data_IF_853342303851
#
_entry.id   IF_853342303851
#
_cell.length_a   1.000
_cell.length_b   1.000
_cell.length_c   1.000
_cell.angle_alpha   90.00
_cell.angle_beta   90.00
_cell.angle_gamma   90.00
#
_symmetry.space_group_name_H-M   'P 1'
#
loop_
_entity.id
_entity.type
_entity.pdbx_description
1 polymer ?
#
# COMPACT_ATOMS: atom_id res chain seq x y z
N UNK A 1 -1.81 13.60 3.83
CA UNK A 1 -1.27 12.76 5.05
C UNK A 1 -1.67 11.61 5.55
N UNK A 2 -0.22 10.70 6.02
CA UNK A 2 -1.39 9.53 6.44
C UNK A 2 -0.78 8.52 7.74
N UNK A 3 -1.22 8.87 8.55
CA UNK A 3 -1.04 8.52 10.08
C UNK A 3 -2.13 7.10 10.64
N UNK A 4 -1.26 6.32 11.35
CA UNK A 4 -1.87 4.89 12.02
C UNK A 4 -1.01 3.99 12.43
N UNK A 5 -1.74 3.08 13.17
CA UNK A 5 -0.83 1.99 14.18
C UNK A 5 -0.33 0.68 12.94
N UNK A 6 0.63 0.93 12.41
CA UNK A 6 1.11 -0.17 11.85
C UNK A 6 1.55 -1.63 12.20
N UNK A 7 1.59 -2.49 12.02
CA UNK A 7 1.71 -3.30 12.86
C UNK A 7 2.49 -4.60 11.26
N UNK A 8 3.71 -5.14 11.55
CA UNK A 8 4.36 -5.57 10.86
C UNK A 8 4.45 -7.04 11.81
N UNK A 9 4.48 -8.22 10.78
CA UNK A 9 4.36 -9.65 10.89
C UNK A 9 5.53 -10.35 9.91
N UNK A 10 6.48 -11.22 10.56
CA UNK A 10 7.60 -12.00 10.00
C UNK A 10 7.06 -13.66 10.48
N UNK A 11 6.75 -14.69 9.34
CA UNK A 11 6.24 -15.51 9.90
C UNK A 11 7.07 -16.77 9.86
N UNK A 12 7.23 -17.86 10.97
CA UNK A 12 8.21 -18.75 11.59
C UNK A 12 9.50 -18.88 9.93
N UNK A 13 10.21 -19.63 9.65
CA UNK A 13 11.11 -19.85 9.07
C UNK A 13 10.31 -21.24 8.31
N UNK A 14 10.83 -22.10 7.49
CA UNK A 14 11.28 -21.21 6.34
C UNK A 14 10.71 -20.17 5.41
N UNK A 15 9.63 -19.06 5.73
CA UNK A 15 9.35 -18.37 5.28
C UNK A 15 10.18 -17.35 5.00
N UNK A 16 10.42 -16.15 3.98
CA UNK A 16 11.21 -14.91 3.08
C UNK A 16 10.19 -14.18 3.05
N UNK A 17 8.70 -13.49 4.06
CA UNK A 17 7.90 -13.16 3.86
C UNK A 17 7.89 -12.28 5.02
N UNK A 18 7.27 -10.88 5.11
CA UNK A 18 7.08 -9.66 5.87
C UNK A 18 5.48 -9.39 5.50
N UNK A 19 4.40 -9.46 6.26
CA UNK A 19 3.17 -8.91 6.54
C UNK A 19 3.47 -7.49 6.70
N UNK A 20 2.75 -6.46 5.90
CA UNK A 20 2.49 -5.33 6.87
C UNK A 20 1.00 -4.97 6.69
N UNK A 21 0.43 -3.89 7.56
CA UNK A 21 -0.57 -2.95 7.92
C UNK A 21 -1.10 -2.49 8.86
N UNK A 22 -2.38 -1.92 8.81
CA UNK A 22 -2.66 -0.86 9.53
C UNK A 22 -3.74 -2.10 10.84
N UNK A 23 -3.25 -1.70 11.73
CA UNK A 23 -4.35 -2.36 13.03
C UNK A 23 -5.72 -1.70 12.99
N UNK A 24 -5.63 -0.27 12.68
CA UNK A 24 -7.21 -0.18 12.60
C UNK A 24 -6.74 0.53 11.29
N UNK A 25 -8.06 1.19 10.99
CA UNK A 25 -8.08 2.41 9.77
C UNK A 25 -7.54 3.44 10.11
N UNK A 26 -6.20 3.75 8.89
CA UNK A 26 -5.62 5.00 9.23
C UNK A 26 -6.29 6.22 8.98
N UNK A 27 -5.71 7.06 9.18
CA UNK A 27 -6.12 9.30 9.45
C UNK A 27 -5.77 9.14 8.12
N UNK A 28 -6.33 9.41 7.02
CA UNK A 28 -5.94 9.61 5.72
C UNK A 28 -6.79 10.81 4.94
N UNK A 29 -5.44 12.11 5.19
CA UNK A 29 -6.10 12.50 4.12
C UNK A 29 -5.27 12.90 2.64
N UNK A 30 -6.58 12.54 1.61
CA UNK A 30 -6.02 12.32 0.37
C UNK A 30 -6.73 13.40 -0.38
N UNK A 31 -6.21 14.06 -1.40
CA UNK A 31 -6.80 15.17 -2.12
C UNK A 31 -6.38 14.69 -3.88
N UNK A 32 -7.54 14.19 -4.58
CA UNK A 32 -7.55 13.96 -6.33
C UNK A 32 -7.50 15.64 -7.03
N UNK A 33 -6.73 16.34 -7.63
CA UNK A 33 -6.74 17.01 -7.85
C UNK A 33 -6.70 16.90 -9.87
N UNK A 34 -8.05 16.94 -10.38
CA UNK A 34 -8.05 16.63 -11.75
C UNK A 34 -7.37 17.43 -12.93
N UNK A 35 -7.32 17.03 -13.62
CA UNK A 35 -5.88 17.93 -14.13
C UNK A 35 -6.22 17.17 -16.40
N UNK A 36 -6.41 18.32 -17.04
CA UNK A 36 -6.49 18.34 -18.49
C UNK A 36 -5.83 18.70 -19.57
N UNK A 37 -4.61 18.54 -19.83
CA UNK A 37 -3.85 18.52 -20.36
C UNK A 37 -2.87 19.83 -19.49
N UNK A 38 -2.34 20.73 -19.53
CA UNK A 38 -1.84 21.24 -18.95
C UNK A 38 -2.66 22.54 -17.34
N UNK A 39 -4.07 22.33 -17.66
CA UNK A 39 -5.13 23.08 -17.44
C UNK A 39 -5.66 22.18 -16.05
N UNK A 40 -6.15 22.60 -14.72
CA UNK A 40 -6.65 22.09 -13.76
C UNK A 40 -8.06 22.52 -14.22
N UNK A 41 -9.06 21.43 -13.96
CA UNK A 41 -10.21 21.39 -14.27
C UNK A 41 -11.42 21.22 -13.21
N UNK A 42 -12.42 21.87 -12.73
CA UNK A 42 -12.62 21.70 -11.64
C UNK A 42 -14.20 20.41 -12.21
N UNK A 43 -13.53 19.09 -11.27
CA UNK A 43 -14.31 18.22 -11.04
C UNK A 43 -14.34 17.39 -10.03
N UNK A 44 -14.82 18.49 -9.10
CA UNK A 44 -15.17 18.18 -7.82
C UNK A 44 -15.44 17.10 -7.39
N UNK A 45 -16.82 16.33 -8.07
CA UNK A 45 -17.65 15.12 -8.16
C UNK A 45 -16.78 13.84 -8.12
N UNK A 46 -15.70 14.18 -8.91
CA UNK A 46 -15.23 12.58 -9.71
C UNK A 46 -13.96 12.97 -8.64
N UNK A 47 -13.16 14.30 -8.21
CA UNK A 47 -12.36 14.03 -6.96
C UNK A 47 -12.83 13.52 -5.66
N UNK A 48 -13.69 14.10 -5.33
CA UNK A 48 -14.33 13.23 -4.39
C UNK A 48 -14.55 11.85 -4.75
N UNK A 49 -15.07 11.34 -5.33
CA UNK A 49 -15.48 9.81 -5.90
C UNK A 49 -14.18 8.78 -5.75
N UNK A 50 -12.86 9.52 -6.02
CA UNK A 50 -11.68 9.07 -6.43
C UNK A 50 -11.23 8.77 -5.20
N UNK A 51 -11.23 9.98 -4.22
CA UNK A 51 -10.72 9.55 -2.79
C UNK A 51 -11.46 9.23 -2.11
N UNK A 52 -12.38 8.86 -2.47
CA UNK A 52 -13.53 8.19 -1.29
C UNK A 52 -13.42 6.90 -1.57
N UNK A 53 -12.78 6.17 -2.83
CA UNK A 53 -12.40 4.81 -3.44
C UNK A 53 -10.99 4.56 -2.74
N UNK A 54 -10.22 5.45 -2.82
CA UNK A 54 -8.79 5.62 -2.40
C UNK A 54 -8.63 4.79 -1.20
N UNK A 55 -9.65 5.91 -0.11
CA UNK A 55 -9.82 6.00 1.47
C UNK A 55 -10.06 3.91 1.44
N UNK A 56 -11.11 3.71 0.64
CA UNK A 56 -12.05 2.05 0.77
C UNK A 56 -10.70 1.50 0.20
N UNK A 57 -9.70 1.56 -0.69
CA UNK A 57 -9.15 0.55 -0.97
C UNK A 57 -7.67 0.55 0.17
N UNK A 58 -7.38 1.60 0.87
CA UNK A 58 -6.48 1.25 1.87
C UNK A 58 -6.95 0.72 3.14
N UNK A 59 -8.40 0.71 3.02
CA UNK A 59 -8.94 0.17 4.22
C UNK A 59 -9.51 -1.20 4.38
N UNK A 60 -9.73 -1.94 2.70
CA UNK A 60 -9.99 -2.96 2.14
C UNK A 60 -8.30 -3.54 2.10
N UNK A 61 -7.60 -3.25 2.20
CA UNK A 61 -5.96 -4.34 1.23
C UNK A 61 -4.94 -3.51 2.83
N UNK A 62 -5.01 -2.92 3.11
CA UNK A 62 -3.95 -2.48 4.19
C UNK A 62 -4.63 -2.37 5.67
N UNK A 63 -5.64 -2.75 5.95
CA UNK A 63 -6.22 -2.58 7.11
C UNK A 63 -6.26 -3.92 8.12
N UNK A 64 -6.13 -4.67 8.68
CA UNK A 64 -6.24 -6.00 9.46
C UNK A 64 -7.72 -6.47 9.81
N UNK A 65 -8.06 -7.48 8.67
CA UNK A 65 -7.61 -8.62 8.97
C UNK A 65 -6.20 -8.66 7.21
N UNK A 66 -6.59 -7.87 6.45
CA UNK A 66 -5.50 -7.59 5.35
C UNK A 66 -4.43 -6.92 5.49
N UNK A 67 -3.59 -7.72 4.84
CA UNK A 67 -2.09 -7.20 4.95
C UNK A 67 -1.59 -7.08 3.58
N UNK A 68 -0.78 -6.40 3.32
CA UNK A 68 0.56 -6.57 2.13
C UNK A 68 1.51 -7.08 2.76
N UNK A 69 1.65 -8.24 1.46
CA UNK A 69 2.80 -9.24 1.73
C UNK A 69 4.05 -9.28 0.95
N UNK A 70 5.26 -8.98 1.30
CA UNK A 70 6.17 -8.65 0.86
C UNK A 70 7.40 -9.70 1.07
N UNK A 71 8.01 -10.00 -0.41
CA UNK A 71 9.23 -10.93 -0.30
C UNK A 71 10.85 -10.27 -0.04
N UNK A 72 11.29 -10.97 1.60
CA UNK A 72 12.42 -10.06 1.92
C UNK A 72 13.58 -10.60 1.44
N UNK A 73 14.75 -10.43 -0.10
CA UNK A 73 15.42 -11.35 -0.33
C UNK A 73 16.17 -11.81 0.03
N UNK A 74 16.84 -11.08 1.56
CA UNK A 74 17.89 -11.45 2.56
C UNK A 74 17.23 -12.81 3.28
N UNK A 75 16.18 -12.49 3.32
CA UNK A 75 15.78 -13.79 4.12
C UNK A 75 15.05 -15.29 3.08
N UNK A 76 15.37 -15.03 1.96
CA UNK A 76 15.27 -15.53 0.63
C UNK A 76 16.22 -16.44 -0.05
N UNK A 77 16.76 -18.00 0.44
CA UNK A 77 17.71 -18.78 -0.23
C UNK A 77 17.66 -18.47 -1.96
N UNK A 78 17.38 -18.02 -3.20
CA UNK A 78 17.15 -17.23 -3.94
C UNK A 78 17.48 -16.68 -4.20
N UNK A 79 19.23 -16.59 -5.13
CA UNK A 79 20.27 -16.06 -5.84
C UNK A 79 20.08 -14.83 -6.40
N UNK A 80 18.76 -15.27 -7.00
CA UNK A 80 18.22 -14.03 -8.29
C UNK A 80 17.12 -12.91 -7.69
N UNK A 81 16.96 -13.33 -6.44
CA UNK A 81 16.41 -12.10 -5.35
C UNK A 81 17.21 -11.46 -4.93
N UNK A 82 18.33 -12.37 -4.37
CA UNK A 82 19.11 -11.22 -3.66
C UNK A 82 19.83 -10.42 -5.06
N UNK A 83 20.03 -10.61 -5.98
CA UNK A 83 20.17 -9.97 -7.29
C UNK A 83 19.93 -8.71 -7.82
N UNK A 84 18.34 -8.69 -7.03
CA UNK A 84 17.89 -7.88 -7.52
C UNK A 84 17.06 -8.26 -9.04
N UNK A 85 17.54 -9.29 -9.69
CA UNK A 85 16.98 -9.19 -10.96
C UNK A 85 15.51 -9.89 -11.55
N UNK A 86 14.89 -9.85 -9.91
CA UNK A 86 13.43 -11.01 -10.76
C UNK A 86 12.17 -10.10 -10.69
N UNK A 87 12.27 -9.23 -10.77
CA UNK A 87 11.78 -7.78 -11.37
C UNK A 87 11.99 -7.12 -12.49
N UNK A 88 12.65 -7.35 -13.18
CA UNK A 88 13.41 -6.92 -14.67
C UNK A 88 12.85 -7.86 -15.64
#
# INVERSE_FOLDING_TARGET
MLEGPITVNIPPPPSDRLWYGFRRPPLASIRAVPQVGDRSVDMSTVSDWIESKLRLLIEKNLVCPNMDDIVLPIMSGNDLLQKGAYNQ
#
